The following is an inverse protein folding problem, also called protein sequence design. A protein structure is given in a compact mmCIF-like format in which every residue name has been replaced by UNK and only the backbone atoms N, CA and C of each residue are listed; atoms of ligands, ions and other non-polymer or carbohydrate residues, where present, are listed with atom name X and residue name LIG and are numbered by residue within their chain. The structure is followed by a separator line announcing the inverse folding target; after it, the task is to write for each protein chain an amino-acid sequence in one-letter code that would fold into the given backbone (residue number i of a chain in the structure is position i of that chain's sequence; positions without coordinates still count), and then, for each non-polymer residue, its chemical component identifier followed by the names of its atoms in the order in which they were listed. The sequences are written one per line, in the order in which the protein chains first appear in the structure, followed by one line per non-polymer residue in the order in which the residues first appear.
data_IF_273750344502
#
_entry.id   IF_273750344502
#
_cell.length_a   1.000
_cell.length_b   1.000
_cell.length_c   1.000
_cell.angle_alpha   90.00
_cell.angle_beta   90.00
_cell.angle_gamma   90.00
#
_symmetry.space_group_name_H-M   'P 1'
#
loop_
_entity.id
_entity.type
_entity.pdbx_description
1 polymer ?
#
# COMPACT_ATOMS: atom_id res chain seq x y z
N UNK A 1 22.60 3.32 -9.40
CA UNK A 1 22.49 4.65 -8.58
C UNK A 1 21.76 4.64 -7.06
N UNK A 2 22.39 4.65 -6.36
CA UNK A 2 21.64 4.57 -4.79
C UNK A 2 20.43 5.70 -5.05
N UNK A 3 19.36 5.12 -4.56
CA UNK A 3 18.23 6.13 -4.91
C UNK A 3 18.13 6.89 -3.86
N UNK A 4 18.02 8.32 -3.91
CA UNK A 4 18.43 9.49 -3.23
C UNK A 4 17.27 9.63 -2.32
N UNK A 5 17.08 9.37 -1.11
CA UNK A 5 17.03 9.11 0.06
C UNK A 5 16.22 8.26 0.54
N UNK A 6 15.89 8.27 2.42
CA UNK A 6 15.39 7.43 2.57
C UNK A 6 13.59 7.12 2.70
N UNK A 7 12.81 8.06 1.96
CA UNK A 7 11.63 7.80 1.99
C UNK A 7 10.94 6.79 0.89
N UNK A 8 10.17 6.36 1.34
CA UNK A 8 9.49 5.46 0.32
C UNK A 8 7.87 5.53 0.44
N UNK A 9 7.46 5.34 -1.26
CA UNK A 9 5.65 5.33 -0.88
C UNK A 9 5.06 4.06 -0.72
N UNK A 10 4.14 3.71 -0.07
CA UNK A 10 3.72 2.55 -0.01
C UNK A 10 2.05 2.63 -0.36
N UNK A 11 2.00 2.11 -1.30
CA UNK A 11 0.65 2.00 -2.01
C UNK A 11 0.33 0.63 -1.54
N UNK A 12 -0.89 1.24 -0.49
CA UNK A 12 -1.62 0.56 0.59
C UNK A 12 -2.97 0.09 -0.02
N UNK A 13 -3.51 -1.16 -0.09
CA UNK A 13 -4.70 -1.39 -0.76
C UNK A 13 -5.39 -2.77 0.00
N UNK A 14 -6.63 -2.88 -0.24
CA UNK A 14 -7.13 -4.41 0.14
C UNK A 14 -7.61 -5.35 -1.35
N UNK A 15 -7.20 -4.72 -2.59
CA UNK A 15 -7.57 -5.62 -3.88
C UNK A 15 -6.33 -5.28 -4.76
N UNK A 16 -6.88 -6.05 -5.55
CA UNK A 16 -5.49 -6.41 -6.24
C UNK A 16 -5.28 -5.12 -7.72
N UNK A 17 -6.86 -4.77 -8.26
CA UNK A 17 -7.17 -4.29 -9.75
C UNK A 17 -6.91 -2.58 -9.69
N UNK A 18 -7.45 -2.36 -8.31
CA UNK A 18 -7.11 -0.73 -8.77
C UNK A 18 -6.28 -0.26 -7.76
N UNK A 19 -5.42 -1.28 -7.38
CA UNK A 19 -4.00 -0.76 -6.72
C UNK A 19 -2.57 -1.08 -7.82
N UNK A 20 -2.87 -2.29 -8.75
CA UNK A 20 -1.90 -1.93 -10.47
C UNK A 20 -2.09 -1.25 -11.10
N UNK A 21 -3.86 -0.87 -11.52
CA UNK A 21 -3.69 0.05 -12.72
C UNK A 21 -2.97 1.56 -11.48
N UNK A 22 -3.14 2.06 -10.35
CA UNK A 22 -2.67 2.69 -9.54
C UNK A 22 -1.02 2.79 -10.09
N UNK A 23 -0.37 1.84 -9.22
CA UNK A 23 1.08 1.26 -9.70
C UNK A 23 1.59 1.45 -11.34
N UNK A 24 0.50 0.94 -12.42
CA UNK A 24 0.86 1.38 -13.72
C UNK A 24 1.09 2.50 -14.03
N UNK A 25 -0.09 3.58 -13.25
CA UNK A 25 -0.14 5.25 -13.78
C UNK A 25 1.29 5.66 -13.26
N UNK A 26 1.57 5.30 -11.84
CA UNK A 26 2.62 5.84 -11.08
C UNK A 26 4.31 5.44 -11.84
N UNK A 27 4.21 4.32 -12.19
CA UNK A 27 5.36 3.78 -13.07
C UNK A 27 5.54 4.83 -14.52
N UNK A 28 3.94 4.85 -15.03
CA UNK A 28 4.54 5.78 -16.46
C UNK A 28 4.94 6.75 -16.23
N UNK A 29 4.70 7.40 -15.17
CA UNK A 29 4.98 8.78 -14.49
C UNK A 29 6.45 9.03 -14.02
N UNK A 30 7.24 7.62 -14.25
CA UNK A 30 8.44 7.59 -13.56
C UNK A 30 8.87 6.60 -11.92
N UNK A 31 8.00 6.34 -11.33
CA UNK A 31 8.15 5.57 -9.94
C UNK A 31 9.27 4.63 -10.24
N UNK A 32 9.66 4.79 -9.43
CA UNK A 32 10.55 3.35 -8.93
C UNK A 32 9.88 2.12 -8.00
N UNK A 33 9.74 1.37 -8.84
CA UNK A 33 9.14 0.25 -8.00
C UNK A 33 10.24 -1.12 -7.96
N UNK A 34 11.48 -0.70 -8.37
CA UNK A 34 12.52 -1.85 -8.53
C UNK A 34 12.78 -3.19 -9.26
N UNK A 35 11.55 -3.16 -9.96
CA UNK A 35 11.16 -4.26 -11.20
C UNK A 35 11.19 -3.21 -12.72
N UNK A 36 10.55 -3.92 -13.89
CA UNK A 36 10.12 -3.13 -15.14
C UNK A 36 9.06 -3.07 -14.67
N UNK A 37 8.51 -2.09 -14.74
CA UNK A 37 7.20 -1.58 -15.01
C UNK A 37 5.91 -2.08 -16.43
N UNK A 38 5.09 -2.57 -16.54
CA UNK A 38 4.65 -3.00 -17.79
C UNK A 38 4.66 -2.02 -18.56
N UNK A 39 4.34 -1.62 -19.94
CA UNK A 39 3.57 -0.60 -20.64
C UNK A 39 2.26 -0.58 -20.58
N UNK A 40 2.31 -1.61 -20.90
CA UNK A 40 0.40 -1.87 -20.61
C UNK A 40 -0.11 -2.34 -19.28
N UNK A 41 -0.90 -2.12 -19.41
CA UNK A 41 -1.80 -2.37 -18.02
C UNK A 41 -2.89 -3.68 -17.87
N UNK A 42 -2.86 -4.56 -17.58
CA UNK A 42 -3.67 -5.62 -17.84
C UNK A 42 -4.80 -5.80 -16.35
N UNK A 43 -5.75 -5.91 -16.41
CA UNK A 43 -6.64 -5.38 -14.81
C UNK A 43 -6.55 -7.21 -14.17
N UNK A 44 -6.15 -7.87 -15.11
CA UNK A 44 -6.19 -9.51 -15.50
C UNK A 44 -4.96 -10.37 -14.21
N UNK A 45 -4.15 -9.35 -14.42
CA UNK A 45 -2.54 -9.88 -13.95
C UNK A 45 -2.32 -9.26 -12.63
N UNK A 46 -1.44 -9.36 -11.57
CA UNK A 46 -1.30 -8.80 -10.12
C UNK A 46 -0.10 -8.00 -10.64
N UNK A 47 0.32 -7.64 -12.10
CA UNK A 47 1.65 -7.32 -12.42
C UNK A 47 1.87 -5.94 -11.31
N UNK A 48 3.26 -5.64 -11.03
CA UNK A 48 4.00 -4.55 -9.93
C UNK A 48 3.83 -4.55 -8.51
N UNK A 49 4.29 -6.56 -8.18
CA UNK A 49 4.27 -6.40 -7.24
C UNK A 49 6.22 -6.99 -7.01
N UNK A 50 6.76 -6.51 -6.60
CA UNK A 50 8.06 -6.65 -6.40
C UNK A 50 8.17 -7.99 -5.17
N UNK A 51 8.83 -9.08 -5.92
CA UNK A 51 8.88 -10.62 -4.65
C UNK A 51 8.85 -10.15 -3.47
N UNK A 52 10.24 -9.49 -3.18
CA UNK A 52 10.32 -9.66 -1.75
C UNK A 52 9.16 -8.96 -0.99
N UNK A 53 8.65 -8.17 -1.38
CA UNK A 53 7.46 -7.60 -1.06
C UNK A 53 5.96 -8.61 -0.55
N UNK A 54 5.90 -9.00 -1.94
CA UNK A 54 5.10 -10.09 -1.67
C UNK A 54 5.28 -11.34 -0.84
N UNK A 55 6.86 -11.37 -0.71
CA UNK A 55 7.22 -12.86 0.45
C UNK A 55 6.74 -11.70 1.58
N UNK A 56 7.53 -10.55 2.07
CA UNK A 56 6.94 -9.84 3.48
C UNK A 56 5.95 -10.19 3.58
N UNK A 57 4.94 -9.59 2.72
CA UNK A 57 2.99 -9.75 2.82
C UNK A 57 2.69 -10.51 3.53
N UNK A 58 3.43 -11.84 2.85
CA UNK A 58 2.59 -13.43 3.12
C UNK A 58 3.29 -13.52 4.73
N UNK A 59 4.78 -13.53 4.94
CA UNK A 59 5.35 -13.60 6.00
C UNK A 59 4.94 -12.76 7.25
N UNK A 60 4.70 -11.57 6.81
CA UNK A 60 3.67 -11.07 8.10
C UNK A 60 2.63 -10.92 7.99
N UNK A 61 1.83 -10.93 7.24
CA UNK A 61 0.34 -11.81 7.05
C UNK A 61 -0.09 -12.77 8.05
N UNK A 62 0.99 -14.11 7.57
CA UNK A 62 1.00 -15.40 8.69
C UNK A 62 1.06 -15.26 10.04
N UNK A 63 2.24 -14.14 10.19
CA UNK A 63 2.96 -13.59 11.57
C UNK A 63 1.15 -12.91 12.61
N UNK A 64 0.61 -12.15 11.89
CA UNK A 64 -0.24 -11.33 12.08
C UNK A 64 -1.84 -12.17 13.13
N UNK A 65 -1.81 -13.56 11.65
CA UNK A 65 -2.83 -14.75 11.88
C UNK A 65 -2.37 -15.11 13.61
N UNK A 66 -1.66 -15.84 13.54
CA UNK A 66 -1.22 -16.15 15.03
C UNK A 66 -1.40 -15.25 15.79
N UNK A 67 -0.81 -14.11 15.83
CA UNK A 67 -1.08 -13.00 17.52
C UNK A 67 -1.01 -11.30 15.98
N UNK A 68 -1.57 -10.83 16.53
CA UNK A 68 -1.11 -9.09 16.34
C UNK A 68 -0.31 -8.53 17.38
N UNK A 69 0.15 -9.40 17.76
CA UNK A 69 1.30 -9.06 19.41
C UNK A 69 2.07 -9.92 19.92
N UNK A 70 3.12 -10.30 20.39
CA UNK A 70 3.41 -11.29 21.10
C UNK A 70 2.93 -12.60 21.52
N UNK A 71 2.92 -13.61 21.25
CA UNK A 71 2.17 -14.83 21.82
C UNK A 71 2.99 -15.61 22.93
N UNK A 72 1.41 -15.22 24.25
CA UNK A 72 1.82 -16.23 25.38
C UNK A 72 2.79 -17.08 25.35
N UNK A 73 2.40 -18.31 24.86
CA UNK A 73 3.10 -19.55 24.42
C UNK A 73 4.11 -19.79 23.85
N UNK A 74 5.05 -20.51 24.29
CA UNK A 74 6.60 -20.81 23.75
C UNK A 74 6.77 -20.97 22.38
N UNK A 75 6.17 -21.93 21.51
CA UNK A 75 6.09 -22.51 20.44
C UNK A 75 5.34 -21.77 19.57
N UNK A 76 4.48 -20.77 19.77
CA UNK A 76 3.48 -20.54 18.77
C UNK A 76 4.11 -18.79 18.69
N UNK A 77 5.34 -18.84 20.07
CA UNK A 77 6.08 -17.36 20.07
C UNK A 77 7.39 -17.60 18.93
N UNK A 78 7.84 -18.62 18.98
CA UNK A 78 9.20 -18.77 18.02
C UNK A 78 8.67 -19.09 16.31
N UNK A 79 7.54 -19.55 16.20
CA UNK A 79 7.36 -19.57 15.06
C UNK A 79 6.59 -18.14 14.60
N UNK A 80 5.90 -17.32 15.21
CA UNK A 80 5.56 -15.86 15.27
C UNK A 80 6.72 -15.01 14.94
N UNK A 81 8.30 -15.09 15.76
CA UNK A 81 9.44 -14.59 15.88
C UNK A 81 9.87 -14.62 14.51
N UNK A 82 9.61 -16.11 14.20
CA UNK A 82 10.75 -16.63 12.44
C UNK A 82 9.88 -15.80 11.81
N UNK A 83 8.83 -15.78 11.42
CA UNK A 83 7.98 -15.23 10.29
C UNK A 83 8.27 -13.73 10.53
N UNK A 84 7.97 -13.01 11.43
CA UNK A 84 8.37 -11.60 11.73
C UNK A 84 9.63 -11.36 10.97
N UNK A 85 10.56 -11.88 11.71
CA UNK A 85 12.35 -11.55 11.08
C UNK A 85 12.20 -11.89 9.28
N UNK A 86 11.91 -12.99 8.98
CA UNK A 86 11.76 -13.24 7.37
C UNK A 86 11.27 -11.85 6.78
N UNK A 87 9.79 -11.87 7.20
CA UNK A 87 9.26 -10.72 6.84
C UNK A 87 9.72 -9.87 6.53
N UNK A 88 10.74 -9.04 7.66
CA UNK A 88 11.50 -8.08 7.79
C UNK A 88 12.32 -7.85 6.78
N UNK A 89 13.34 -9.34 6.99
CA UNK A 89 14.19 -9.20 5.62
C UNK A 89 14.05 -9.20 4.72
N UNK A 90 12.80 -10.12 4.03
CA UNK A 90 12.58 -9.63 3.26
C UNK A 90 12.08 -8.14 2.54
N UNK A 91 11.05 -7.91 3.38
CA UNK A 91 11.11 -6.16 3.13
C UNK A 91 12.14 -5.38 2.97
N UNK A 92 13.53 -5.33 4.09
CA UNK A 92 14.08 -4.47 3.90
C UNK A 92 14.84 -4.71 2.13
N UNK A 93 15.04 -5.98 2.06
CA UNK A 93 15.54 -6.39 0.42
C UNK A 93 14.92 -5.30 -0.70
N UNK A 94 13.54 -5.44 -0.14
CA UNK A 94 12.46 -4.83 -1.75
C UNK A 94 13.13 -2.93 -1.12
N UNK A 95 13.11 -2.44 0.34
CA UNK A 95 13.04 -1.28 0.38
C UNK A 95 14.16 -0.75 0.02
N UNK A 96 15.28 -1.70 -0.04
CA UNK A 96 16.94 -1.26 -0.81
C UNK A 96 16.84 -1.26 -2.07
N UNK A 97 16.03 -1.47 -3.22
CA UNK A 97 15.84 -1.66 -4.24
C UNK A 97 14.46 -0.79 -4.87
N UNK A 98 13.86 -0.68 -4.32
CA UNK A 98 12.27 0.03 -4.95
C UNK A 98 11.92 1.45 -4.08
N UNK A 99 11.47 2.89 -4.10
CA UNK A 99 11.18 3.51 -3.49
C UNK A 99 9.78 3.54 -3.43
N UNK A 100 9.21 2.65 -4.25
CA UNK A 100 7.62 2.75 -4.27
C UNK A 100 7.36 0.96 -4.13
N UNK A 101 6.45 0.56 -3.56
CA UNK A 101 5.98 -0.70 -2.79
C UNK A 101 4.46 -0.58 -2.94
N UNK A 102 3.95 -1.42 -3.49
CA UNK A 102 2.27 -1.98 -3.04
C UNK A 102 2.62 -3.01 -2.66
N UNK A 103 2.04 -2.98 -1.29
CA UNK A 103 1.76 -4.13 -0.22
C UNK A 103 1.18 -3.39 0.91
N UNK A 104 0.99 -4.29 1.97
CA UNK A 104 0.03 -4.17 2.87
C UNK A 104 0.78 -2.95 3.92
N UNK A 105 -0.35 -2.76 4.91
CA UNK A 105 -0.25 -1.77 6.00
C UNK A 105 0.82 -2.61 7.13
N UNK A 106 0.79 -3.64 7.48
CA UNK A 106 1.47 -4.02 8.02
C UNK A 106 3.32 -4.33 8.01
N UNK A 107 3.30 -3.63 6.80
CA UNK A 107 4.49 -3.43 6.48
C UNK A 107 5.31 -2.10 6.74
N UNK A 108 4.16 -1.21 7.38
CA UNK A 108 4.55 0.37 7.41
C UNK A 108 5.94 0.67 8.72
N UNK A 109 5.30 -0.57 9.62
CA UNK A 109 6.06 -0.57 11.27
C UNK A 109 7.45 -1.21 10.62
N UNK A 110 7.65 -1.77 10.53
CA UNK A 110 8.87 -2.62 9.96
C UNK A 110 10.04 -1.43 9.12
N UNK A 111 9.77 -1.23 7.98
CA UNK A 111 9.86 0.41 7.16
C UNK A 111 10.29 1.46 7.90
N UNK A 112 10.07 1.49 8.73
CA UNK A 112 9.87 3.12 10.12
C UNK A 112 11.02 2.33 11.21
N UNK A 113 11.26 0.77 11.58
CA UNK A 113 12.18 0.40 12.11
C UNK A 113 13.34 0.20 11.38
N UNK A 114 13.39 0.17 10.03
CA UNK A 114 14.64 0.08 9.72
C UNK A 114 15.32 1.61 9.08
N UNK A 115 14.90 2.57 9.24
CA UNK A 115 14.67 3.96 9.22
C UNK A 115 14.49 4.42 7.83
N UNK A 116 13.51 4.01 7.04
CA UNK A 116 13.31 4.55 6.10
C UNK A 116 11.89 5.33 6.60
N UNK A 117 11.78 6.39 5.68
CA UNK A 117 10.37 7.34 6.00
C UNK A 117 9.45 7.37 5.22
N UNK A 118 8.34 6.11 5.47
CA UNK A 118 7.57 6.23 4.93
C UNK A 118 6.12 6.94 4.25
N UNK A 119 5.38 7.10 3.38
CA UNK A 119 4.37 8.24 3.03
C UNK A 119 3.55 7.37 2.12
N UNK A 120 2.05 7.11 2.57
CA UNK A 120 0.95 6.12 2.24
C UNK A 120 0.41 6.49 1.50
N UNK A 121 0.09 5.84 0.12
CA UNK A 121 -0.99 6.09 -0.54
C UNK A 121 -1.89 5.05 -0.73
N UNK A 122 -3.10 5.21 0.32
CA UNK A 122 -4.15 4.23 0.45
C UNK A 122 -5.04 4.47 -0.41
N UNK A 123 -5.08 3.71 -1.48
CA UNK A 123 -6.02 3.55 -2.44
C UNK A 123 -7.04 2.12 -1.79
N UNK A 124 -8.40 2.81 -1.88
CA UNK A 124 -9.25 2.24 -1.39
C UNK A 124 -10.87 2.53 -2.45
N UNK A 125 -12.08 1.94 -2.09
CA UNK A 125 -12.52 1.07 -2.98
C UNK A 125 -13.85 0.88 -2.35
N UNK A 126 -15.25 0.90 -2.85
CA UNK A 126 -16.49 0.66 -2.27
C UNK A 126 -16.08 -1.34 -1.22
N UNK A 127 -16.48 -1.07 -0.50
CA UNK A 127 -16.60 -2.51 -0.14
C UNK A 127 -17.52 -3.58 -1.11
N UNK A 128 -18.68 -3.21 -1.16
CA UNK A 128 -19.58 -4.25 -1.69
C UNK A 128 -18.78 -4.51 -3.34
N UNK A 129 -18.58 -3.39 -4.17
CA UNK A 129 -17.76 -3.72 -5.39
C UNK A 129 -16.39 -4.44 -5.48
N UNK A 130 -15.89 -4.27 -4.51
CA UNK A 130 -14.48 -4.85 -3.77
C UNK A 130 -14.79 -6.33 -3.46
N UNK A 131 -15.84 -6.55 -2.78
CA UNK A 131 -16.14 -8.00 -2.63
C UNK A 131 -16.61 -8.94 -3.21
N UNK A 132 -17.51 -8.29 -4.53
CA UNK A 132 -18.25 -8.83 -5.78
C UNK A 132 -16.48 -9.26 -6.46
N UNK A 133 -15.76 -8.22 -6.90
CA UNK A 133 -14.86 -8.71 -7.88
C UNK A 133 -14.17 -9.83 -7.01
N UNK A 134 -13.66 -9.62 -5.82
CA UNK A 134 -12.86 -10.72 -4.99
C UNK A 134 -13.46 -12.09 -4.92
N UNK A 135 -14.59 -12.10 -4.83
CA UNK A 135 -15.72 -13.55 -4.49
C UNK A 135 -15.59 -14.18 -6.29
N UNK A 136 -15.63 -13.64 -7.02
CA UNK A 136 -15.77 -14.56 -8.43
C UNK A 136 -13.89 -14.78 -9.21
N UNK A 137 -12.85 -13.97 -7.75
CA UNK A 137 -11.12 -14.50 -8.09
C UNK A 137 -10.92 -15.56 -7.51
N UNK A 138 -11.77 -15.75 -6.26
CA UNK A 138 -11.26 -16.32 -5.04
C UNK A 138 -11.89 -17.48 -5.04
N UNK A 139 -11.47 -19.01 -4.96
CA UNK A 139 -11.92 -19.90 -4.84
C UNK A 139 -12.52 -20.63 -3.30
N UNK A 140 -12.06 -19.94 -2.09
CA UNK A 140 -11.58 -20.53 -0.83
C UNK A 140 -11.91 -19.09 0.04
N UNK A 141 -12.32 -17.64 -0.12
CA UNK A 141 -12.55 -16.70 0.72
C UNK A 141 -13.57 -16.46 1.02
N UNK A 142 -14.16 -16.35 1.99
CA UNK A 142 -15.74 -16.04 2.52
C UNK A 142 -15.74 -14.05 2.70
N UNK A 143 -17.33 -14.18 2.32
CA UNK A 143 -17.51 -12.58 2.57
C UNK A 143 -17.17 -12.19 4.12
N UNK A 144 -17.08 -12.76 5.52
CA UNK A 144 -16.73 -12.33 5.73
C UNK A 144 -15.19 -11.78 6.11
N UNK A 145 -14.31 -12.89 5.72
CA UNK A 145 -13.19 -13.15 6.01
C UNK A 145 -13.08 -11.99 5.09
N UNK A 146 -13.13 -11.78 3.96
CA UNK A 146 -12.92 -10.21 3.11
C UNK A 146 -13.23 -8.86 3.73
N UNK A 147 -14.05 -9.33 4.19
CA UNK A 147 -14.92 -8.23 5.27
C UNK A 147 -14.20 -7.36 6.14
N UNK A 148 -13.72 -8.79 6.80
CA UNK A 148 -13.02 -8.04 8.55
C UNK A 148 -11.30 -7.85 7.74
N UNK A 149 -10.77 -8.49 6.97
CA UNK A 149 -9.54 -7.74 6.22
C UNK A 149 -9.81 -6.05 5.54
N UNK A 150 -10.99 -6.12 4.75
CA UNK A 150 -11.10 -4.96 4.70
C UNK A 150 -11.26 -3.72 5.58
N UNK A 151 -11.65 -3.87 6.75
CA UNK A 151 -12.02 -2.93 7.41
C UNK A 151 -10.55 -2.75 8.38
N UNK A 152 -9.77 -3.72 8.63
CA UNK A 152 -8.10 -3.92 9.19
C UNK A 152 -7.63 -3.03 7.83
N UNK A 153 -7.40 -3.32 6.94
CA UNK A 153 -6.62 -2.16 6.00
C UNK A 153 -6.99 -0.78 6.12
N UNK A 154 -8.47 -0.53 6.05
CA UNK A 154 -8.58 0.67 6.03
C UNK A 154 -8.55 1.43 7.18
N UNK A 155 -8.99 1.04 8.44
CA UNK A 155 -9.07 1.64 9.67
C UNK A 155 -7.39 1.34 9.69
N UNK A 156 -6.38 0.92 9.61
CA UNK A 156 -5.11 0.85 9.92
C UNK A 156 -4.64 2.15 8.69
N UNK A 157 -4.43 1.63 7.31
CA UNK A 157 -3.80 2.74 6.35
C UNK A 157 -4.77 3.98 6.30
N UNK A 158 -5.77 4.32 6.91
CA UNK A 158 -6.30 5.88 7.48
C UNK A 158 -5.52 6.58 8.34
N UNK A 159 -5.39 5.57 9.68
CA UNK A 159 -4.46 5.99 10.64
C UNK A 159 -2.81 6.16 10.37
N UNK A 160 -2.23 5.06 9.44
CA UNK A 160 -1.02 5.22 8.79
C UNK A 160 -1.13 6.79 7.88
N UNK A 161 -2.12 7.29 6.90
CA UNK A 161 -1.87 8.43 6.05
C UNK A 161 -1.75 9.54 7.34
N UNK A 162 -2.68 9.60 8.25
CA UNK A 162 -2.29 10.73 9.11
C UNK A 162 -1.56 10.66 10.00
N UNK A 163 -0.68 9.78 10.23
CA UNK A 163 0.59 9.62 10.56
C UNK A 163 2.14 9.74 10.15
N UNK A 164 2.32 9.69 9.21
CA UNK A 164 3.00 9.36 8.30
C UNK A 164 2.93 10.63 7.10
N UNK A 165 2.00 10.38 6.46
CA UNK A 165 1.80 11.48 5.38
C UNK A 165 1.10 10.92 4.58
N UNK A 166 0.70 11.35 3.45
CA UNK A 166 0.80 10.69 1.71
C UNK A 166 -0.85 11.44 1.50
N UNK A 167 -1.28 10.32 1.18
CA UNK A 167 -2.88 11.06 0.62
C UNK A 167 -3.88 9.25 0.52
N UNK A 168 -4.72 9.65 0.01
CA UNK A 168 -5.97 8.47 -0.58
C UNK A 168 -6.20 8.63 -2.00
N UNK A 169 -6.60 7.68 -2.56
CA UNK A 169 -6.84 7.62 -3.97
C UNK A 169 -8.30 6.57 -4.53
N UNK A 170 -9.35 7.43 -4.33
CA UNK A 170 -10.42 6.31 -4.72
C UNK A 170 -10.26 5.64 -6.43
N UNK A 171 -10.69 4.15 -5.94
CA UNK A 171 -10.69 3.58 -7.45
C UNK A 171 -12.10 4.14 -8.30
N UNK A 172 -12.30 4.55 -8.08
CA UNK A 172 -13.71 5.19 -8.22
C UNK A 172 -13.83 6.21 -9.37
N UNK A 173 -12.86 7.28 -8.50
CA UNK A 173 -11.96 8.75 -9.27
C UNK A 173 -10.97 8.11 -10.30
N UNK A 174 -10.59 6.82 -10.03
CA UNK A 174 -9.46 6.25 -11.26
C UNK A 174 -10.41 5.94 -12.74
N UNK A 175 -11.34 5.50 -12.51
CA UNK A 175 -12.03 5.21 -13.56
C UNK A 175 -12.99 6.45 -14.01
N UNK A 176 -12.96 8.18 -13.51
CA UNK A 176 -13.73 8.73 -14.17
C UNK A 176 -12.34 10.11 -14.63
N UNK A 177 -12.32 10.20 -16.33
CA UNK A 177 -12.00 11.22 -16.68
C UNK A 177 -11.78 12.93 -16.53
N UNK A 178 -13.14 12.93 -16.14
CA UNK A 178 -13.06 13.93 -15.50
C UNK A 178 -12.53 14.52 -14.05
N UNK A 179 -12.47 13.76 -13.22
CA UNK A 179 -11.39 13.52 -11.75
C UNK A 179 -10.07 13.30 -11.61
N UNK A 180 -9.85 14.75 -11.30
CA UNK A 180 -8.37 15.31 -11.65
C UNK A 180 -7.92 14.97 -10.24
N UNK A 181 -8.64 15.43 -9.17
CA UNK A 181 -8.37 15.91 -7.68
C UNK A 181 -7.05 14.53 -6.66
N UNK A 182 -7.43 13.51 -7.37
CA UNK A 182 -6.62 12.03 -6.72
C UNK A 182 -5.31 12.11 -7.17
N UNK A 183 -4.91 12.85 -9.05
CA UNK A 183 -3.69 13.24 -9.31
C UNK A 183 -2.76 14.03 -8.81
N UNK A 184 -3.42 15.14 -8.84
CA UNK A 184 -3.03 16.29 -8.26
C UNK A 184 -2.47 16.17 -6.82
N UNK A 185 -3.10 15.43 -6.07
CA UNK A 185 -2.95 14.76 -4.67
C UNK A 185 -1.50 14.20 -4.46
N UNK A 186 -1.73 13.15 -5.28
CA UNK A 186 -0.34 12.19 -5.46
C UNK A 186 0.64 12.65 -6.19
N UNK A 187 0.87 13.51 -7.42
CA UNK A 187 1.75 14.56 -7.55
C UNK A 187 2.28 15.54 -6.86
N UNK A 188 1.61 15.82 -5.78
CA UNK A 188 2.15 16.56 -4.76
C UNK A 188 2.58 16.00 -3.21
N UNK A 189 2.57 14.79 -3.11
CA UNK A 189 2.68 13.97 -2.40
C UNK A 189 4.32 13.37 -3.03
N UNK A 190 4.54 13.20 -4.30
CA UNK A 190 5.14 12.09 -4.66
C UNK A 190 6.45 12.86 -5.74
N UNK A 191 6.24 14.30 -5.85
CA UNK A 191 6.85 14.95 -7.03
C UNK A 191 6.79 14.51 -8.63
N UNK A 192 5.74 13.26 -8.56
CA UNK A 192 5.94 13.00 -10.15
C UNK A 192 5.01 14.30 -10.83
N UNK A 193 5.58 13.99 -12.25
CA UNK A 193 4.69 14.65 -13.21
C UNK A 193 2.77 14.00 -13.01
N UNK A 194 2.01 15.31 -13.26
CA UNK A 194 0.76 15.10 -13.02
C UNK A 194 0.49 14.96 -14.84
N UNK A 195 0.90 15.20 -14.96
CA UNK A 195 0.58 15.36 -16.93
C UNK A 195 0.63 13.95 -17.42
N UNK A 196 1.54 13.14 -17.13
CA UNK A 196 2.19 12.12 -17.31
C UNK A 196 1.21 10.78 -16.99
N UNK A 197 0.53 11.02 -15.45
CA UNK A 197 -0.19 10.10 -15.13
C UNK A 197 -1.69 10.35 -15.69
N UNK A 198 -1.99 11.59 -16.05
CA UNK A 198 -3.31 11.75 -16.49
C UNK A 198 -3.38 11.12 -17.69
N UNK A 199 -2.34 11.32 -18.91
CA UNK A 199 -2.18 10.89 -20.11
C UNK A 199 -2.10 9.15 -20.58
N UNK A 200 -1.44 8.53 -19.12
CA UNK A 200 -1.62 6.98 -19.10
C UNK A 200 -3.31 6.75 -18.69
N UNK A 201 -3.67 7.54 -17.45
CA UNK A 201 -4.91 6.99 -17.14
C UNK A 201 -6.02 7.20 -18.69
N UNK A 202 -6.25 7.93 -19.40
CA UNK A 202 -6.92 8.31 -20.36
C UNK A 202 -6.74 7.56 -21.48
N UNK A 203 -5.58 6.81 -21.83
CA UNK A 203 -5.33 6.24 -22.54
C UNK A 203 -5.38 4.48 -22.46
N UNK A 204 -5.32 4.08 -20.99
CA UNK A 204 -5.32 2.89 -20.38
C UNK A 204 -6.90 2.38 -20.16
N UNK A 205 -7.72 3.26 -19.66
CA UNK A 205 -9.03 2.97 -19.88
C UNK A 205 -9.89 2.98 -20.39
N UNK A 206 -10.71 1.49 -20.55
CA UNK A 206 -11.79 1.07 -21.34
C UNK A 206 -12.90 1.63 -20.96
N UNK A 207 -13.86 1.82 -21.79
CA UNK A 207 -15.54 2.75 -21.86
C UNK A 207 -16.03 1.42 -20.49
N UNK A 208 -16.84 1.40 -19.24
CA UNK A 208 -16.45 1.29 -18.75
C UNK A 208 -18.08 1.64 -17.99
N UNK A 209 -19.85 0.31 -18.36
CA UNK A 209 -20.69 0.90 -18.11
C UNK A 209 -20.99 0.40 -16.36
N UNK A 210 -21.62 1.88 -16.08
CA UNK A 210 -21.42 2.35 -14.46
C UNK A 210 -21.54 0.53 -13.92
N UNK A 211 -21.03 0.39 -12.89
CA UNK A 211 -21.68 -0.73 -11.53
C UNK A 211 -22.79 -0.38 -11.50
N UNK A 212 -23.90 -1.32 -11.12
CA UNK A 212 -25.04 -1.21 -10.50
C UNK A 212 -25.28 -0.80 -9.11
N UNK A 213 -26.28 -0.20 -8.40
CA UNK A 213 -25.63 0.73 -7.14
C UNK A 213 -25.91 -0.97 -6.00
N UNK A 214 -25.27 -1.58 -5.27
CA UNK A 214 -25.22 -1.77 -4.20
C UNK A 214 -25.59 -1.55 -2.94
N UNK A 215 -26.44 -2.00 -2.53
CA UNK A 215 -26.56 -1.99 -0.99
C UNK A 215 -25.48 -1.73 0.23
N UNK A 216 -25.61 -1.09 1.26
CA UNK A 216 -24.37 -1.69 2.40
C UNK A 216 -24.47 -2.94 2.91
N UNK A 217 -23.38 -3.20 2.94
CA UNK A 217 -23.21 -4.78 3.46
C UNK A 217 -22.73 -4.51 4.98
N UNK A 218 -21.51 -3.81 4.97
CA UNK A 218 -21.17 -3.45 6.49
C UNK A 218 -21.15 -1.92 7.08
N UNK A 219 -22.01 -1.23 7.34
CA UNK A 219 -22.26 -0.43 8.21
C UNK A 219 -20.58 0.44 8.79
N UNK A 220 -19.69 -0.33 9.53
CA UNK A 220 -18.49 -0.33 9.62
C UNK A 220 -17.63 0.18 8.42
N UNK A 221 -17.40 -0.70 7.22
CA UNK A 221 -16.80 -0.44 6.45
C UNK A 221 -17.00 0.70 5.39
N UNK A 222 -18.42 1.16 5.14
CA UNK A 222 -19.41 2.12 4.37
C UNK A 222 -18.55 3.44 5.73
N UNK A 223 -18.53 3.14 7.12
CA UNK A 223 -17.89 4.95 7.58
C UNK A 223 -16.89 4.99 7.08
N UNK A 224 -16.07 3.54 7.25
CA UNK A 224 -14.20 3.83 7.16
C UNK A 224 -14.06 4.07 5.58
N UNK A 225 -14.96 3.92 4.24
CA UNK A 225 -14.91 4.41 3.28
C UNK A 225 -15.38 5.78 3.33
N UNK A 226 -16.42 6.78 4.00
CA UNK A 226 -16.84 7.86 4.13
C UNK A 226 -15.14 8.61 4.55
N UNK A 227 -14.61 8.18 5.54
CA UNK A 227 -13.66 8.62 6.20
C UNK A 227 -12.79 9.06 5.36
N UNK A 228 -12.18 8.48 3.68
CA UNK A 228 -11.56 8.29 2.78
C UNK A 228 -12.27 9.12 1.99
N UNK A 229 -13.46 9.44 1.67
CA UNK A 229 -14.09 10.06 1.14
C UNK A 229 -13.60 11.34 1.47
N UNK A 230 -13.90 12.13 2.86
CA UNK A 230 -13.57 13.40 3.01
C UNK A 230 -11.93 13.45 3.11
N UNK A 231 -11.06 12.62 2.40
CA UNK A 231 -9.50 12.72 2.29
C UNK A 231 -9.13 12.97 1.25
N UNK A 232 -10.23 12.75 0.31
CA UNK A 232 -10.00 13.02 -1.16
C UNK A 232 -9.36 14.16 -1.65
N UNK A 233 -8.42 13.92 -2.09
CA UNK A 233 -8.10 15.14 -3.18
C UNK A 233 -6.64 15.62 -1.94
N UNK A 234 -6.76 15.71 -0.90
CA UNK A 234 -6.01 16.28 0.06
C UNK A 234 -4.37 15.16 0.37
N UNK A 235 -3.25 16.14 0.54
CA UNK A 235 -2.15 15.79 1.10
C UNK A 235 -1.55 15.84 2.39
N UNK A 236 -0.89 14.93 3.03
CA UNK A 236 -1.25 14.88 4.35
C UNK A 236 0.38 14.59 4.71
N UNK A 237 1.17 15.62 5.56
CA UNK A 237 2.39 15.59 6.32
C UNK A 237 2.26 14.84 7.36
N UNK A 238 3.41 14.09 7.24
CA UNK A 238 3.82 13.05 8.44
C UNK A 238 4.00 14.30 9.78
N UNK A 239 3.23 13.56 11.34
CA UNK A 239 3.19 14.17 12.19
C UNK A 239 4.57 14.59 12.88
N UNK A 240 5.21 15.15 13.53
CA UNK A 240 6.44 15.52 14.27
C UNK A 240 6.48 14.23 14.85
N UNK A 241 6.15 13.76 15.43
CA UNK A 241 6.62 12.41 16.21
C UNK A 241 6.84 11.47 15.38
N UNK A 242 6.09 10.92 14.23
CA UNK A 242 6.88 10.13 13.56
C UNK A 242 8.39 10.74 12.63
N UNK A 243 8.47 11.83 12.01
CA UNK A 243 9.69 12.12 11.90
C UNK A 243 10.92 12.03 12.63
N UNK A 244 10.68 12.14 13.93
CA UNK A 244 11.33 12.38 15.00
C UNK A 244 11.82 10.35 15.27
N UNK A 245 10.74 10.16 14.90
CA UNK A 245 10.66 8.48 15.74
C UNK A 245 11.66 7.71 14.25
N UNK A 246 11.84 7.84 13.21
CA UNK A 246 12.10 7.64 11.51
C UNK A 246 13.67 8.26 11.78
N UNK A 247 13.98 9.48 12.27
CA UNK A 247 15.13 10.16 12.14
C UNK A 247 15.82 8.92 13.25
N UNK A 248 15.42 8.97 14.50
CA UNK A 248 16.62 8.35 15.56
C UNK A 248 16.61 6.83 15.04
N UNK A 249 15.99 6.64 14.79
CA UNK A 249 16.20 4.75 13.67
C UNK A 249 17.27 5.09 12.23
N UNK A 250 16.71 5.64 11.55
CA UNK A 250 17.91 6.33 10.75
C UNK A 250 19.26 6.17 10.90
N UNK A 251 19.42 7.23 12.06
CA UNK A 251 21.06 6.91 13.09
C UNK A 251 20.99 5.88 13.98
N UNK A 252 20.21 4.87 14.17
CA UNK A 252 21.04 3.55 14.67
C UNK A 252 21.22 2.79 13.67
N UNK A 253 20.56 2.31 12.74
CA UNK A 253 20.42 1.27 11.55
C UNK A 253 21.36 1.88 10.83
N UNK A 254 22.02 3.28 10.56
CA UNK A 254 23.22 3.86 9.60
C UNK A 254 22.38 3.74 8.11
N UNK A 255 23.91 3.53 7.07
CA UNK A 255 24.02 3.52 5.69
C UNK A 255 23.93 2.21 5.90
N UNK A 256 23.77 1.41 4.39
CA UNK A 256 23.34 0.02 4.58
C UNK A 256 24.66 -0.32 4.47
N UNK A 257 25.70 0.34 4.04
CA UNK A 257 27.36 0.15 4.15
C UNK A 257 27.92 -0.08 5.68
N UNK A 258 27.34 -0.16 6.76
CA UNK A 258 27.28 -0.56 8.18
C UNK A 258 26.76 -1.54 8.64
N UNK A 259 25.35 -2.40 7.76
CA UNK A 259 24.85 -3.83 8.21
C UNK A 259 25.99 -4.75 7.14
N UNK A 260 26.71 -4.87 6.42
CA UNK A 260 26.95 -5.75 5.83
C UNK A 260 28.06 -6.06 6.32
N UNK A 261 28.67 -5.22 7.10
CA UNK A 261 29.85 -6.27 7.91
C UNK A 261 29.28 -6.60 9.67
N UNK A 262 28.56 -7.15 9.36
CA UNK A 262 27.61 -7.19 10.80
C UNK A 262 26.68 -8.71 10.38
N UNK A 263 26.98 -9.25 9.07
CA UNK A 263 26.32 -10.08 8.96
C UNK A 263 27.46 -11.26 8.40
#
# INVERSE_FOLDING_TARGET
MPISGRKRYMVVTTGRTGSTFLCATLGSAGANFGMTVPKDWDPNTGDIEHEDVKKAGILLGEAHRISPTLPGNYVTRVIWRAYQKWGWQALDRALSQAEYVKGSVLMVQPAVYYGYTPSIILNYRRLETQIASQLVRSKYETADFLTGNYIRVMRNGLAAVRIFGGCVVSFEEMQDPAENGWINALAGVTGLDAGRMSAFRDGALKPHEGEPPMGTLCVEAERLWQEAEAMRGLVFLPVRQAQRAVRKRAERFGPAEIRAKAS
#
